data_IF_072003305991
#
_entry.id   IF_072003305991
#
_cell.length_a   1.000
_cell.length_b   1.000
_cell.length_c   1.000
_cell.angle_alpha   90.00
_cell.angle_beta   90.00
_cell.angle_gamma   90.00
#
_symmetry.space_group_name_H-M   'P 1'
#
loop_
_entity.id
_entity.type
_entity.pdbx_description
1 polymer ?
#
# COMPACT_ATOMS: atom_id res chain seq x y z
N UNK A 1 -8.81 -24.94 -41.19
CA UNK A 1 -9.63 -25.26 -39.98
C UNK A 1 -9.99 -24.37 -39.27
N UNK A 2 -11.41 -24.24 -38.61
CA UNK A 2 -11.42 -23.07 -37.86
C UNK A 2 -11.01 -22.93 -36.54
N UNK A 3 -11.10 -24.33 -36.16
CA UNK A 3 -10.18 -24.71 -34.94
C UNK A 3 -8.49 -23.87 -34.67
N UNK A 4 -7.74 -24.47 -35.95
CA UNK A 4 -6.52 -23.83 -35.91
C UNK A 4 -6.40 -22.59 -35.98
N UNK A 5 -6.88 -21.92 -37.05
CA UNK A 5 -6.99 -20.64 -36.54
C UNK A 5 -7.38 -19.86 -35.45
N UNK A 6 -8.44 -20.53 -34.67
CA UNK A 6 -8.36 -20.22 -33.24
C UNK A 6 -7.45 -20.36 -32.03
N UNK A 7 -6.54 -21.28 -32.22
CA UNK A 7 -5.41 -21.24 -31.95
C UNK A 7 -4.48 -20.38 -32.03
N UNK A 8 -4.38 -19.87 -33.71
CA UNK A 8 -2.97 -19.31 -33.66
C UNK A 8 -3.08 -18.48 -33.24
N UNK A 9 -4.79 -17.84 -33.09
CA UNK A 9 -5.20 -16.59 -32.63
C UNK A 9 -4.80 -16.32 -31.17
N UNK A 10 -5.14 -17.07 -30.47
CA UNK A 10 -4.97 -17.14 -28.68
C UNK A 10 -3.42 -17.73 -28.53
N UNK A 11 -2.40 -18.07 -29.35
CA UNK A 11 -1.10 -17.89 -29.17
C UNK A 11 -0.25 -16.87 -30.18
N UNK A 12 -0.55 -16.42 -30.98
CA UNK A 12 -0.62 -14.98 -30.95
C UNK A 12 -0.62 -13.62 -29.94
N UNK A 13 -1.77 -13.60 -29.30
CA UNK A 13 -2.01 -13.27 -27.62
C UNK A 13 -1.32 -13.28 -26.92
N UNK A 14 -0.45 -14.36 -26.76
CA UNK A 14 0.15 -15.20 -25.48
C UNK A 14 1.55 -14.57 -25.79
N UNK A 15 2.14 -14.92 -27.10
CA UNK A 15 3.50 -14.33 -27.57
C UNK A 15 3.90 -12.56 -27.36
N UNK A 16 2.54 -11.92 -27.28
CA UNK A 16 2.36 -10.83 -27.13
C UNK A 16 2.68 -10.17 -25.87
N UNK A 17 2.56 -11.15 -25.03
CA UNK A 17 3.12 -10.49 -23.20
C UNK A 17 4.35 -10.70 -23.35
N UNK A 18 4.58 -10.11 -22.04
CA UNK A 18 5.97 -10.94 -21.58
C UNK A 18 6.18 -11.56 -21.21
N UNK A 19 7.12 -12.30 -21.84
CA UNK A 19 7.29 -13.93 -21.10
C UNK A 19 8.56 -13.66 -20.66
N UNK A 20 8.45 -14.49 -19.56
CA UNK A 20 10.14 -15.11 -19.12
C UNK A 20 11.06 -15.54 -19.68
N UNK A 21 12.14 -15.26 -19.30
CA UNK A 21 13.21 -16.56 -20.57
C UNK A 21 13.09 -18.07 -20.64
N UNK A 22 12.22 -18.82 -19.63
CA UNK A 22 12.24 -20.18 -19.53
C UNK A 22 10.24 -19.91 -19.82
N UNK A 23 9.67 -19.18 -20.33
CA UNK A 23 8.16 -19.01 -20.78
C UNK A 23 8.68 -19.02 -22.32
N UNK A 24 9.26 -18.21 -22.92
CA UNK A 24 9.73 -17.73 -24.17
C UNK A 24 10.13 -19.42 -25.06
N UNK A 25 11.30 -19.96 -23.91
CA UNK A 25 12.10 -21.41 -24.72
C UNK A 25 10.95 -22.24 -24.61
N UNK A 26 10.09 -22.28 -23.94
CA UNK A 26 9.00 -23.13 -23.87
C UNK A 26 8.25 -22.90 -25.51
N UNK A 27 7.30 -22.18 -25.26
CA UNK A 27 6.90 -21.42 -26.51
C UNK A 27 7.32 -21.56 -27.73
N UNK A 28 8.58 -21.05 -28.11
CA UNK A 28 8.92 -21.43 -28.80
C UNK A 28 9.24 -23.14 -29.22
N UNK A 29 9.36 -24.05 -28.47
CA UNK A 29 9.70 -25.37 -28.44
C UNK A 29 7.98 -25.77 -28.38
N UNK A 30 7.00 -25.51 -28.03
CA UNK A 30 5.07 -25.51 -28.33
C UNK A 30 5.12 -25.23 -29.97
N UNK A 31 5.55 -23.69 -30.35
CA UNK A 31 5.35 -23.51 -32.14
C UNK A 31 6.01 -24.32 -32.41
N UNK A 32 7.11 -24.80 -32.64
CA UNK A 32 8.18 -25.97 -33.13
C UNK A 32 7.10 -27.12 -33.44
N UNK A 33 6.64 -28.10 -32.42
CA UNK A 33 5.87 -29.17 -32.19
C UNK A 33 4.42 -29.09 -32.72
N UNK A 34 4.04 -27.78 -32.87
CA UNK A 34 2.70 -27.63 -33.53
C UNK A 34 2.69 -27.51 -34.74
N UNK A 35 4.11 -27.11 -35.25
CA UNK A 35 4.20 -27.59 -36.93
C UNK A 35 4.24 -28.58 -37.00
N UNK A 36 4.77 -29.05 -36.21
CA UNK A 36 5.26 -30.78 -36.75
C UNK A 36 3.81 -31.73 -37.05
N UNK A 37 3.50 -31.60 -35.66
CA UNK A 37 2.26 -32.06 -35.58
C UNK A 37 0.91 -31.84 -36.84
N UNK A 38 0.85 -30.63 -36.68
CA UNK A 38 0.35 -30.31 -38.18
C UNK A 38 0.64 -30.79 -39.61
N UNK A 39 1.89 -30.74 -39.84
CA UNK A 39 2.24 -31.37 -41.11
C UNK A 39 1.73 -32.44 -41.14
N UNK A 40 1.92 -33.42 -39.95
CA UNK A 40 1.93 -34.72 -40.06
C UNK A 40 0.14 -35.13 -39.74
N UNK A 41 -0.65 -34.21 -39.30
CA UNK A 41 -2.04 -34.47 -39.46
C UNK A 41 -2.52 -34.26 -40.80
N UNK A 42 -1.77 -33.20 -41.55
CA UNK A 42 -2.23 -32.84 -42.81
C UNK A 42 -1.96 -34.10 -43.91
N UNK A 43 -0.88 -34.76 -43.38
CA UNK A 43 -0.44 -35.90 -44.16
C UNK A 43 -1.14 -37.13 -43.96
N UNK A 44 -2.06 -37.52 -42.77
CA UNK A 44 -2.71 -38.28 -42.29
C UNK A 44 -4.04 -38.12 -43.34
N UNK A 45 -4.77 -36.48 -43.31
CA UNK A 45 -5.63 -36.45 -43.99
C UNK A 45 -5.64 -36.66 -45.59
N UNK A 46 -4.46 -36.36 -46.16
CA UNK A 46 -4.36 -36.82 -47.80
C UNK A 46 -4.14 -37.98 -47.98
N UNK A 47 -3.55 -38.77 -47.46
CA UNK A 47 -3.59 -40.44 -47.34
C UNK A 47 -4.83 -40.91 -47.21
N UNK A 48 -6.01 -40.33 -46.38
CA UNK A 48 -6.99 -40.70 -46.15
C UNK A 48 -8.20 -40.06 -47.52
N UNK A 49 -7.73 -39.01 -48.61
CA UNK A 49 -8.01 -38.38 -49.58
C UNK A 49 -8.23 -39.30 -50.63
N UNK A 50 -6.37 -39.82 -51.26
CA UNK A 50 -6.07 -40.72 -51.60
C UNK A 50 -6.38 -42.13 -51.60
N UNK A 51 -7.67 -42.59 -50.41
CA UNK A 51 -7.89 -43.55 -50.61
C UNK A 51 -7.16 -44.75 -49.40
N UNK A 52 -5.91 -44.33 -49.25
CA UNK A 52 -5.09 -45.13 -48.64
C UNK A 52 -4.96 -44.82 -46.98
N UNK A 53 -6.42 -45.59 -46.77
CA UNK A 53 -7.00 -45.58 -45.09
C UNK A 53 -5.78 -46.17 -44.35
N UNK A 54 -5.18 -47.60 -44.71
CA UNK A 54 -4.35 -48.01 -44.20
C UNK A 54 -3.20 -47.43 -43.67
N UNK A 55 -2.31 -46.20 -44.10
CA UNK A 55 -1.59 -45.49 -44.53
C UNK A 55 -1.99 -44.48 -43.45
N UNK A 56 -3.02 -44.26 -43.55
CA UNK A 56 -3.78 -42.76 -43.10
C UNK A 56 -3.60 -42.88 -41.08
N UNK A 57 -4.17 -44.21 -41.09
CA UNK A 57 -4.61 -45.02 -39.28
C UNK A 57 -2.84 -45.22 -39.04
N UNK A 58 -1.80 -45.77 -40.04
CA UNK A 58 -0.34 -45.89 -39.30
C UNK A 58 -0.24 -44.71 -38.77
N UNK A 59 -0.50 -43.49 -39.65
CA UNK A 59 0.05 -42.61 -39.80
C UNK A 59 -0.35 -41.38 -38.34
N UNK A 60 -1.46 -41.74 -38.24
CA UNK A 60 -2.43 -41.22 -36.72
C UNK A 60 -1.94 -41.83 -36.06
N UNK A 61 -1.74 -43.15 -35.94
CA UNK A 61 -1.28 -43.70 -34.41
C UNK A 61 0.15 -43.60 -34.57
N UNK A 62 0.80 -43.48 -35.15
CA UNK A 62 2.39 -43.58 -34.93
C UNK A 62 2.99 -42.19 -35.06
N UNK A 63 2.98 -41.44 -36.27
CA UNK A 63 4.02 -40.21 -36.34
C UNK A 63 3.29 -39.03 -35.69
N UNK A 64 2.03 -39.16 -36.19
CA UNK A 64 1.02 -37.73 -35.58
C UNK A 64 0.13 -37.98 -33.85
N UNK A 65 0.39 -39.03 -33.57
CA UNK A 65 0.25 -39.42 -32.24
C UNK A 65 1.33 -39.02 -30.98
N UNK A 66 2.39 -39.49 -31.71
CA UNK A 66 3.82 -38.84 -31.15
C UNK A 66 4.17 -37.75 -31.26
N UNK A 67 4.01 -36.84 -32.40
CA UNK A 67 3.72 -35.14 -32.38
C UNK A 67 2.74 -34.78 -31.93
N UNK A 68 1.77 -35.48 -31.41
CA UNK A 68 0.54 -34.80 -30.86
C UNK A 68 0.94 -34.52 -28.90
N UNK A 69 1.25 -35.94 -28.47
CA UNK A 69 1.70 -36.41 -27.14
C UNK A 69 2.93 -34.78 -26.82
N UNK A 70 3.69 -35.07 -27.93
CA UNK A 70 5.03 -33.75 -27.63
C UNK A 70 4.45 -32.54 -27.37
N UNK A 71 3.57 -32.47 -28.14
CA UNK A 71 2.82 -30.83 -28.20
C UNK A 71 2.06 -30.56 -26.72
N UNK A 72 0.93 -31.86 -26.34
CA UNK A 72 0.30 -31.94 -24.74
C UNK A 72 1.13 -31.89 -24.20
N UNK A 73 2.60 -32.27 -24.02
CA UNK A 73 3.19 -32.25 -22.95
C UNK A 73 4.21 -30.58 -22.91
N UNK A 74 4.16 -29.95 -23.83
CA UNK A 74 4.91 -28.86 -23.62
C UNK A 74 3.99 -27.61 -22.98
N UNK A 75 2.50 -27.86 -23.65
CA UNK A 75 1.05 -27.40 -23.05
C UNK A 75 1.46 -27.35 -21.54
N UNK A 76 1.38 -28.60 -21.13
CA UNK A 76 1.34 -29.16 -19.34
C UNK A 76 2.33 -28.42 -18.99
N UNK A 77 3.54 -27.86 -19.27
CA UNK A 77 4.63 -27.84 -18.39
C UNK A 77 4.38 -26.50 -18.54
N UNK A 78 3.82 -25.54 -19.70
CA UNK A 78 4.04 -23.79 -19.54
C UNK A 78 2.81 -23.82 -18.73
N UNK A 79 1.41 -24.42 -18.50
CA UNK A 79 0.45 -24.51 -17.42
C UNK A 79 1.09 -24.25 -16.43
N UNK A 80 2.03 -25.22 -15.67
CA UNK A 80 2.91 -25.64 -14.55
C UNK A 80 3.67 -24.67 -14.07
N UNK A 81 4.28 -23.96 -15.25
CA UNK A 81 5.36 -22.87 -14.98
C UNK A 81 4.47 -21.90 -14.64
N UNK A 82 3.37 -21.57 -15.76
CA UNK A 82 2.21 -20.20 -14.88
C UNK A 82 1.72 -20.20 -13.61
N UNK A 83 1.52 -21.76 -13.61
CA UNK A 83 0.66 -21.67 -11.79
C UNK A 83 1.96 -21.61 -11.07
N UNK A 84 3.02 -22.06 -10.99
CA UNK A 84 4.39 -21.95 -10.09
C UNK A 84 4.72 -20.22 -9.75
N UNK A 85 4.45 -19.63 -10.83
CA UNK A 85 4.82 -18.40 -11.08
C UNK A 85 4.25 -17.36 -10.42
N UNK A 86 2.55 -17.56 -10.87
CA UNK A 86 1.54 -16.99 -10.04
C UNK A 86 1.38 -16.93 -8.49
N UNK A 87 1.79 -18.64 -8.40
CA UNK A 87 1.50 -18.84 -6.81
C UNK A 87 3.02 -18.52 -5.72
N UNK A 88 3.92 -17.95 -6.83
CA UNK A 88 5.61 -16.98 -6.09
C UNK A 88 4.76 -15.53 -6.07
N UNK A 89 4.32 -15.11 -7.13
CA UNK A 89 4.13 -13.84 -7.28
C UNK A 89 3.21 -13.36 -6.18
N UNK A 90 1.89 -14.34 -6.04
CA UNK A 90 0.92 -13.74 -5.16
C UNK A 90 1.86 -13.97 -3.24
N UNK A 91 2.50 -15.12 -3.72
CA UNK A 91 3.05 -15.20 -2.00
C UNK A 91 4.07 -13.78 -1.88
N UNK A 92 5.18 -13.43 -2.59
CA UNK A 92 5.68 -12.12 -2.79
C UNK A 92 4.60 -10.99 -2.03
N UNK A 93 3.25 -10.65 -3.35
CA UNK A 93 2.68 -9.59 -3.17
C UNK A 93 1.78 -9.41 -1.16
N UNK A 94 1.54 -10.81 -1.21
CA UNK A 94 1.29 -10.99 0.77
C UNK A 94 2.06 -10.25 1.44
N UNK A 95 3.48 -11.00 1.47
CA UNK A 95 4.56 -10.29 1.94
C UNK A 95 4.53 -8.88 1.83
N UNK A 96 4.87 -8.00 1.22
CA UNK A 96 4.55 -6.56 0.61
C UNK A 96 3.43 -5.96 1.46
N UNK A 97 1.99 -6.80 1.62
CA UNK A 97 1.34 -6.38 2.00
C UNK A 97 1.25 -6.08 3.70
N UNK A 98 1.78 -7.48 3.93
CA UNK A 98 1.76 -7.08 5.63
C UNK A 98 2.88 -6.85 5.95
N UNK A 99 4.08 -5.62 5.77
CA UNK A 99 4.62 -5.00 5.79
C UNK A 99 4.61 -3.19 5.62
N UNK A 100 3.62 -3.14 4.37
CA UNK A 100 2.93 -1.67 4.33
C UNK A 100 1.95 -1.80 5.46
N UNK A 101 0.91 -2.75 5.61
CA UNK A 101 0.45 -2.68 6.71
C UNK A 101 1.10 -2.67 8.18
N UNK A 102 1.90 -2.82 8.55
CA UNK A 102 2.81 -2.65 9.60
C UNK A 102 3.29 -1.42 9.77
N UNK A 103 4.56 -0.82 8.60
CA UNK A 103 4.54 0.43 8.37
C UNK A 103 3.55 1.55 8.90
N UNK A 104 2.20 1.44 8.43
CA UNK A 104 1.59 1.98 8.13
C UNK A 104 0.82 2.08 9.47
N UNK A 105 0.78 1.10 10.39
CA UNK A 105 0.26 0.69 12.05
C UNK A 105 1.25 1.67 12.73
N UNK A 106 2.70 1.29 12.48
CA UNK A 106 3.82 2.34 13.35
C UNK A 106 3.69 4.25 12.81
N UNK A 107 3.06 4.13 11.73
CA UNK A 107 3.24 5.61 11.48
C UNK A 107 1.30 6.55 12.34
N UNK A 108 0.93 5.84 12.34
CA UNK A 108 -0.71 6.22 12.75
C UNK A 108 -0.32 6.36 14.38
N UNK A 109 0.38 5.25 14.92
CA UNK A 109 0.40 5.32 16.36
C UNK A 109 1.63 6.02 17.12
N UNK A 110 2.47 6.57 15.99
CA UNK A 110 3.53 8.04 15.91
C UNK A 110 2.50 9.21 15.89
N UNK A 111 1.61 9.06 14.71
CA UNK A 111 1.10 10.49 15.00
C UNK A 111 0.08 10.59 15.62
N UNK A 112 -0.44 9.81 16.60
CA UNK A 112 -1.21 9.64 17.80
C UNK A 112 -0.48 10.17 19.21
N UNK A 113 0.55 9.37 18.99
CA UNK A 113 1.46 9.92 20.21
C UNK A 113 2.13 11.38 20.39
N UNK A 114 2.37 11.55 18.91
CA UNK A 114 2.76 13.25 18.86
C UNK A 114 1.57 14.42 18.81
N UNK A 115 0.24 13.62 18.60
CA UNK A 115 -0.56 15.16 18.55
C UNK A 115 -0.72 15.46 20.67
N UNK A 116 -0.89 13.91 20.62
CA UNK A 116 -1.12 13.68 22.92
C UNK A 116 0.21 14.98 23.18
N UNK A 117 1.19 14.43 22.41
CA UNK A 117 2.68 15.37 23.40
C UNK A 117 2.54 16.90 23.27
N UNK A 118 2.14 16.52 22.18
CA UNK A 118 1.76 18.49 21.41
C UNK A 118 0.37 18.94 22.34
N UNK A 119 -0.81 18.46 21.97
CA UNK A 119 -1.90 18.40 22.75
C UNK A 119 -1.51 18.90 24.54
N UNK A 120 -0.72 18.47 24.84
CA UNK A 120 -0.01 18.32 26.17
C UNK A 120 0.45 19.50 26.50
N UNK A 121 1.77 20.08 25.99
CA UNK A 121 2.79 21.16 25.83
C UNK A 121 1.65 22.11 25.46
N UNK A 122 0.63 22.26 24.77
CA UNK A 122 -0.16 23.33 24.47
C UNK A 122 -0.96 23.90 25.46
N UNK A 123 -1.43 22.96 26.05
CA UNK A 123 -2.49 22.43 28.11
C UNK A 123 -1.48 23.70 28.41
N UNK A 124 -0.36 23.34 28.80
CA UNK A 124 0.52 23.76 29.53
C UNK A 124 0.89 24.68 29.37
N UNK A 125 1.62 25.20 28.37
CA UNK A 125 2.35 26.70 27.81
C UNK A 125 1.20 27.51 27.33
N UNK A 126 -0.04 27.48 27.22
CA UNK A 126 -1.11 28.42 26.92
C UNK A 126 -2.17 28.37 27.70
N UNK A 127 -2.94 27.32 27.04
CA UNK A 127 -4.16 27.18 28.19
C UNK A 127 -4.48 27.31 29.93
N UNK A 128 -3.32 26.65 30.55
CA UNK A 128 -3.24 26.71 32.07
C UNK A 128 -2.69 28.29 32.57
N UNK A 129 -1.98 28.96 31.85
CA UNK A 129 -1.03 30.15 32.11
C UNK A 129 -2.38 31.58 31.57
N UNK A 130 -3.39 31.23 30.55
CA UNK A 130 -4.37 32.18 30.83
C UNK A 130 -5.62 32.13 31.05
N UNK A 131 -5.83 30.75 31.62
CA UNK A 131 -6.76 30.59 32.79
C UNK A 131 -6.66 31.18 33.90
N UNK A 132 -5.38 31.05 34.84
CA UNK A 132 -4.55 31.80 35.77
C UNK A 132 -5.00 33.36 35.26
N UNK A 133 -4.08 33.80 34.49
CA UNK A 133 -4.34 35.74 34.13
C UNK A 133 -6.05 36.02 34.15
N UNK A 134 -7.27 34.96 33.52
CA UNK A 134 -8.44 35.34 34.35
C UNK A 134 -9.20 35.38 35.16
N UNK A 135 -8.49 34.42 36.22
CA UNK A 135 -9.04 33.65 37.43
C UNK A 135 -8.47 35.31 38.22
N UNK A 136 -7.50 35.77 38.33
CA UNK A 136 -6.65 36.49 38.97
C UNK A 136 -7.10 37.86 38.28
N UNK A 137 -7.55 38.02 37.04
CA UNK A 137 -8.18 39.26 36.63
C UNK A 137 -10.09 39.66 37.34
N UNK A 138 -10.43 38.41 37.67
CA UNK A 138 -11.73 38.25 38.09
C UNK A 138 -11.74 38.61 39.59
N UNK A 139 -10.65 37.82 40.21
CA UNK A 139 -10.12 38.20 41.75
C UNK A 139 -10.38 39.78 41.88
N UNK A 140 -9.45 40.60 41.24
CA UNK A 140 -9.03 42.04 41.15
C UNK A 140 -10.21 42.92 40.73
N UNK A 141 -11.40 42.23 39.93
CA UNK A 141 -12.49 42.77 39.97
C UNK A 141 -13.40 42.78 40.76
N UNK A 142 -13.67 41.85 41.16
CA UNK A 142 -13.96 41.60 42.90
C UNK A 142 -14.03 42.16 44.14
N UNK A 143 -12.45 43.12 43.55
CA UNK A 143 -11.31 43.81 45.06
C UNK A 143 -11.10 42.79 45.59
N UNK A 144 -10.82 41.32 45.79
CA UNK A 144 -9.64 40.34 45.85
C UNK A 144 -8.33 40.71 45.46
N UNK A 145 -7.70 41.84 46.42
CA UNK A 145 -6.58 42.24 45.86
C UNK A 145 -4.75 41.32 46.65
N UNK A 146 -6.10 40.31 47.50
CA UNK A 146 -4.36 39.29 48.41
C UNK A 146 -3.84 38.17 47.04
N UNK A 147 -4.65 38.07 45.64
CA UNK A 147 -3.88 36.62 45.40
C UNK A 147 -2.45 37.16 44.72
N UNK A 148 -1.87 36.43 45.20
CA UNK A 148 -0.21 35.75 44.92
C UNK A 148 -0.07 35.47 43.62
N UNK A 149 0.61 36.24 42.83
CA UNK A 149 0.60 36.13 41.31
C UNK A 149 1.99 35.62 41.33
N UNK A 150 2.24 34.25 40.92
CA UNK A 150 3.64 33.85 40.53
C UNK A 150 3.75 33.91 38.82
N UNK A 151 4.83 34.20 38.46
CA UNK A 151 5.43 34.05 37.15
C UNK A 151 6.26 33.08 36.71
N UNK A 152 5.83 32.03 36.09
CA UNK A 152 6.54 31.04 36.06
C UNK A 152 7.25 30.66 34.60
N UNK A 153 6.97 31.83 33.26
CA UNK A 153 7.56 31.45 31.93
C UNK A 153 7.91 32.85 31.85
N UNK A 154 8.51 33.12 30.03
CA UNK A 154 9.30 33.98 29.87
C UNK A 154 8.49 34.16 28.63
N UNK A 155 7.52 33.72 28.13
CA UNK A 155 6.65 33.90 26.93
C UNK A 155 5.99 34.83 27.05
N UNK A 156 4.70 35.06 25.87
CA UNK A 156 3.86 36.20 25.77
C UNK A 156 2.52 36.27 27.39
N UNK A 157 2.58 34.33 27.72
CA UNK A 157 1.58 34.63 28.22
C UNK A 157 2.19 35.04 29.92
N UNK A 158 3.47 34.57 29.67
CA UNK A 158 4.44 34.95 31.35
C UNK A 158 4.45 36.73 31.43
N UNK A 159 4.59 37.16 30.64
CA UNK A 159 4.58 39.42 30.47
C UNK A 159 3.02 39.35 30.48
N UNK A 160 2.03 38.70 30.26
CA UNK A 160 0.76 38.96 30.23
C UNK A 160 0.69 38.88 32.12
N UNK A 161 1.08 38.01 32.33
CA UNK A 161 0.90 37.64 34.14
C UNK A 161 1.69 38.29 34.58
N UNK A 162 3.20 39.13 34.59
CA UNK A 162 3.87 39.86 35.02
C UNK A 162 3.07 41.60 34.86
N UNK A 163 2.30 42.02 33.89
CA UNK A 163 1.46 42.71 33.72
C UNK A 163 0.50 42.65 34.56
N UNK A 164 -0.43 41.49 35.00
CA UNK A 164 -1.18 41.59 36.03
C UNK A 164 -0.74 41.68 37.35
N UNK A 165 0.30 40.98 37.86
CA UNK A 165 1.03 41.13 38.90
C UNK A 165 1.33 42.94 39.13
N UNK A 166 2.10 43.52 38.26
CA UNK A 166 2.18 44.47 38.59
C UNK A 166 0.86 45.82 38.69
N UNK A 167 -0.07 45.38 38.02
CA UNK A 167 -1.32 45.95 38.15
C UNK A 167 -2.12 45.93 39.49
N UNK A 168 -1.88 44.96 39.84
CA UNK A 168 -2.53 44.21 41.61
C UNK A 168 -1.79 44.91 42.49
N UNK A 169 -0.18 44.78 42.37
CA UNK A 169 0.93 45.10 42.96
C UNK A 169 0.41 47.39 43.69
N UNK A 170 0.24 47.85 42.01
CA UNK A 170 -0.17 48.91 42.24
C UNK A 170 -1.62 49.70 42.98
N UNK A 171 -2.59 48.67 42.98
CA UNK A 171 -4.01 48.73 43.34
C UNK A 171 -3.81 48.71 44.80
N UNK A 172 -2.94 47.15 45.23
CA UNK A 172 -2.57 47.48 46.69
C UNK A 172 -1.95 48.77 47.43
N UNK A 173 -1.42 49.21 46.68
CA UNK A 173 -0.41 50.71 47.40
C UNK A 173 -1.29 51.86 47.07
N UNK A 174 -1.98 51.94 46.46
CA UNK A 174 -3.26 53.06 46.56
C UNK A 174 -4.41 52.87 47.50
N UNK A 175 -5.22 51.57 47.53
CA UNK A 175 -5.58 51.15 48.58
C UNK A 175 -5.28 51.19 50.12
N UNK A 176 -3.81 51.16 49.82
CA UNK A 176 -2.64 51.43 51.75
C UNK A 176 -2.99 52.85 51.84
N UNK A 177 -2.40 53.71 50.67
CA UNK A 177 -2.00 54.98 50.57
C UNK A 177 -3.99 55.63 51.17
N UNK A 178 -4.37 55.22 50.38
CA UNK A 178 -6.47 56.15 50.97
C UNK A 178 -6.37 55.49 52.24
N UNK A 179 -6.51 54.50 52.33
CA UNK A 179 -6.27 53.87 54.25
C UNK A 179 -5.77 54.43 55.13
N UNK A 180 -4.72 55.12 54.73
CA UNK A 180 -3.30 56.06 56.01
C UNK A 180 -3.80 57.28 55.91
N UNK A 181 -4.51 57.89 54.46
CA UNK A 181 -5.15 59.44 54.50
C UNK A 181 -6.36 60.06 55.08
N UNK A 182 -7.56 58.90 55.73
CA UNK A 182 -8.67 58.85 56.51
C UNK A 182 -8.35 58.29 57.96
#
# INVERSE_FOLDING_TARGET
DQRDAEIVTVWTKYMATNLTPVEATLAETFTQRWKAYTDSRNRTMSLAAAGDYDGAVANMIGDAGAKFNAVHETILKLIELQRDESKTEFLEAQKHYDQIFMITGVVIALGILLAIVLGFLLMSAIVAPLKKAVDIADAVASGDLTSRIEVDSNNETGRLLQALKTMNDNLVELVGKVRMST
#
